data_IF_995352568679
#
_entry.id   IF_995352568679
#
_cell.length_a   1.000
_cell.length_b   1.000
_cell.length_c   1.000
_cell.angle_alpha   90.00
_cell.angle_beta   90.00
_cell.angle_gamma   90.00
#
_symmetry.space_group_name_H-M   'P 1'
#
loop_
_entity.id
_entity.type
_entity.pdbx_description
1 polymer ?
#
# COMPACT_ATOMS: atom_id res chain seq x y z
N UNK A 1 -22.77 -1.23 -12.94
CA UNK A 1 -21.73 -1.82 -11.63
C UNK A 1 -20.21 -0.74 -12.20
N UNK A 2 -19.52 -0.46 -11.20
CA UNK A 2 -18.46 0.29 -10.98
C UNK A 2 -17.61 -0.93 -10.75
N UNK A 3 -16.43 -0.66 -11.47
CA UNK A 3 -15.56 -2.04 -11.24
C UNK A 3 -14.08 -1.31 -11.22
N UNK A 4 -13.41 -1.50 -10.34
CA UNK A 4 -11.84 -0.94 -10.00
C UNK A 4 -11.02 -1.66 -10.93
N UNK A 5 -10.42 -1.09 -12.13
CA UNK A 5 -9.63 -1.50 -12.75
C UNK A 5 -8.00 -0.82 -12.78
N UNK A 6 -7.28 -1.36 -13.21
CA UNK A 6 -5.89 -0.78 -13.45
C UNK A 6 -5.40 0.05 -14.48
N UNK A 7 -4.67 0.92 -14.40
CA UNK A 7 -4.10 1.66 -15.37
C UNK A 7 -3.00 2.56 -15.35
N UNK A 8 -2.08 1.67 -15.96
CA UNK A 8 -0.42 2.09 -16.07
C UNK A 8 0.11 1.29 -15.30
N UNK A 9 1.29 2.26 -14.75
CA UNK A 9 2.46 1.14 -14.19
C UNK A 9 2.12 1.19 -12.48
N UNK A 10 1.88 2.40 -11.58
CA UNK A 10 1.76 2.64 -10.72
C UNK A 10 0.23 3.08 -10.26
N UNK A 11 -0.07 2.05 -9.47
CA UNK A 11 -1.70 1.56 -9.52
C UNK A 11 -2.61 2.70 -8.68
N UNK A 12 -1.87 2.03 -7.36
CA UNK A 12 -2.10 3.03 -6.27
C UNK A 12 -1.73 3.11 -5.30
N UNK A 13 -1.83 4.58 -4.44
CA UNK A 13 -0.82 4.39 -3.28
C UNK A 13 -1.88 4.29 -2.01
N UNK A 14 -1.27 4.05 -0.61
CA UNK A 14 -1.45 3.77 0.35
C UNK A 14 -0.78 4.88 1.36
N UNK A 15 -1.25 5.54 2.05
CA UNK A 15 -0.96 6.01 3.37
C UNK A 15 -1.23 6.06 4.58
N UNK A 16 -0.96 6.16 5.55
CA UNK A 16 -1.44 6.21 7.06
C UNK A 16 -0.68 7.03 7.63
N UNK A 17 -1.28 7.79 8.72
CA UNK A 17 -0.64 8.50 9.76
C UNK A 17 -0.65 7.76 11.52
N UNK A 18 0.53 7.87 11.89
CA UNK A 18 0.68 7.27 13.11
C UNK A 18 1.69 7.72 14.08
N UNK A 19 1.63 7.75 15.35
CA UNK A 19 2.26 8.93 16.44
C UNK A 19 3.87 8.44 16.10
N UNK A 20 4.40 7.46 15.17
CA UNK A 20 5.60 7.79 14.89
C UNK A 20 5.71 7.39 13.28
N UNK A 21 7.14 7.21 13.07
CA UNK A 21 7.21 6.17 11.50
C UNK A 21 6.74 5.12 11.32
N UNK A 22 7.28 4.73 12.29
CA UNK A 22 7.11 3.16 12.77
C UNK A 22 5.59 2.52 12.84
N UNK A 23 4.80 3.36 13.25
CA UNK A 23 3.52 3.13 13.69
C UNK A 23 2.51 3.58 12.26
N UNK A 24 2.80 4.94 12.06
CA UNK A 24 2.22 5.05 10.42
C UNK A 24 2.66 3.92 9.28
N UNK A 25 4.05 3.36 9.06
CA UNK A 25 4.42 2.10 8.60
C UNK A 25 3.67 0.93 8.30
N UNK A 26 3.40 0.57 9.56
CA UNK A 26 3.15 -0.68 10.08
C UNK A 26 1.46 -0.50 9.64
N UNK A 27 0.84 0.63 9.55
CA UNK A 27 -0.38 1.03 9.54
C UNK A 27 -0.68 0.87 8.24
N UNK A 28 0.26 1.37 7.57
CA UNK A 28 0.07 1.28 5.52
C UNK A 28 0.52 -0.25 5.20
N UNK A 29 0.99 -1.06 5.59
CA UNK A 29 2.09 -2.24 5.29
C UNK A 29 0.51 -3.33 5.29
N UNK A 30 -0.50 -2.99 6.62
CA UNK A 30 -1.53 -3.78 7.18
C UNK A 30 -2.79 -3.69 6.38
N UNK A 31 -2.58 -2.35 5.81
CA UNK A 31 -3.57 -1.49 4.88
C UNK A 31 -3.29 -2.25 3.59
N UNK A 32 -1.93 -2.58 2.72
CA UNK A 32 -1.71 -2.85 1.96
C UNK A 32 -1.78 -4.28 1.43
N UNK A 33 -1.98 -5.11 3.03
CA UNK A 33 -1.72 -6.20 2.80
C UNK A 33 -3.70 -7.04 2.04
N UNK A 34 -4.34 -5.85 2.44
CA UNK A 34 -5.92 -6.51 2.07
C UNK A 34 -6.23 -5.79 1.11
N UNK A 35 -5.02 -5.50 -0.03
CA UNK A 35 -5.39 -5.24 -1.15
C UNK A 35 -4.24 -6.34 -1.95
N UNK A 36 -5.27 -7.23 -3.47
CA UNK A 36 -4.17 -7.73 -4.20
C UNK A 36 -5.36 -7.99 -5.53
N UNK A 37 -3.92 -8.14 -6.75
CA UNK A 37 -4.78 -8.72 -8.30
C UNK A 37 -3.49 -9.31 -8.58
N UNK A 38 -4.09 -10.18 -9.65
CA UNK A 38 -2.47 -10.03 -10.10
C UNK A 38 -1.76 -9.64 -10.77
N UNK A 39 -0.33 -10.15 -10.62
CA UNK A 39 1.08 -9.33 -11.07
C UNK A 39 0.67 -8.19 -9.89
N UNK A 40 0.37 -7.61 -9.34
CA UNK A 40 0.44 -6.42 -8.10
C UNK A 40 1.78 -6.94 -7.18
N UNK A 41 2.46 -6.22 -7.03
CA UNK A 41 4.02 -6.27 -6.17
C UNK A 41 3.87 -4.47 -5.52
N UNK A 42 4.50 -4.19 -4.08
CA UNK A 42 4.63 -3.66 -3.50
C UNK A 42 6.03 -3.79 -2.74
N UNK A 43 6.80 -2.60 -2.15
CA UNK A 43 7.95 -2.78 -1.92
C UNK A 43 7.35 -2.60 0.16
N UNK A 44 8.37 -3.54 0.64
CA UNK A 44 8.51 -3.97 1.99
C UNK A 44 9.45 -3.15 2.87
N UNK A 45 9.89 -1.95 2.44
CA UNK A 45 11.08 -1.41 3.26
C UNK A 45 11.14 0.41 2.90
N UNK A 46 9.86 0.44 2.78
CA UNK A 46 9.68 1.89 3.19
C UNK A 46 9.80 2.05 4.47
N UNK A 47 10.45 3.22 4.65
CA UNK A 47 11.11 3.80 5.73
C UNK A 47 11.17 2.97 7.10
N UNK A 48 11.99 2.20 6.79
CA UNK A 48 12.92 1.58 7.36
C UNK A 48 14.40 1.97 7.44
N UNK A 49 15.45 2.12 8.53
CA UNK A 49 16.29 2.30 8.81
C UNK A 49 17.60 1.20 8.27
#
# INVERSE_FOLDING_TARGET
>A
EDRYVTDGGRVLNVTARGSSLEDARERAYKTVERISWKGSFYRSDIGTE
#
